data_IF_929683152069
#
_entry.id   IF_929683152069
#
_cell.length_a   1.000
_cell.length_b   1.000
_cell.length_c   1.000
_cell.angle_alpha   90.00
_cell.angle_beta   90.00
_cell.angle_gamma   90.00
#
_symmetry.space_group_name_H-M   'P 1'
#
loop_
_entity.id
_entity.type
_entity.pdbx_description
1 polymer ?
#
# COMPACT_ATOMS: atom_id res chain seq x y z
N UNK A 1 33.58 9.75 -23.25
CA UNK A 1 32.41 10.77 -22.80
C UNK A 1 31.29 9.92 -21.83
N UNK A 2 31.94 9.66 -21.00
CA UNK A 2 30.65 8.66 -19.68
C UNK A 2 29.77 10.01 -18.92
N UNK A 3 28.80 10.39 -19.57
CA UNK A 3 28.12 11.27 -18.69
C UNK A 3 27.72 10.50 -17.46
N UNK A 4 28.38 10.56 -16.25
CA UNK A 4 27.42 10.31 -15.18
C UNK A 4 26.12 10.26 -14.79
N UNK A 5 25.66 9.13 -14.51
CA UNK A 5 23.73 9.54 -14.45
C UNK A 5 23.39 10.64 -13.78
N UNK A 6 24.53 11.22 -12.35
CA UNK A 6 24.68 12.08 -11.64
C UNK A 6 24.59 12.94 -12.25
N UNK A 7 25.58 13.48 -13.08
CA UNK A 7 25.46 14.61 -13.97
C UNK A 7 23.87 14.76 -14.47
N UNK A 8 23.54 14.16 -15.33
CA UNK A 8 22.12 14.30 -15.92
C UNK A 8 21.53 14.34 -15.38
N UNK A 9 21.28 13.98 -13.75
CA UNK A 9 20.23 14.53 -13.01
C UNK A 9 20.24 15.93 -12.32
N UNK A 10 21.56 16.48 -12.30
CA UNK A 10 21.84 17.77 -11.44
C UNK A 10 21.67 18.94 -12.42
N UNK A 11 21.83 18.05 -14.29
CA UNK A 11 21.42 19.43 -15.46
C UNK A 11 20.02 19.59 -15.49
N UNK A 12 19.31 18.58 -14.88
CA UNK A 12 17.47 18.60 -15.43
C UNK A 12 17.25 19.58 -14.72
N UNK A 13 16.24 19.60 -15.56
CA UNK A 13 15.25 20.79 -14.52
C UNK A 13 14.39 20.45 -13.79
N UNK A 14 14.22 21.51 -12.56
CA UNK A 14 13.88 21.26 -11.08
C UNK A 14 12.78 20.37 -11.01
N UNK A 15 11.69 20.68 -12.30
CA UNK A 15 10.64 20.14 -12.28
C UNK A 15 10.62 18.41 -12.81
N UNK A 16 11.83 18.09 -13.36
CA UNK A 16 12.00 16.64 -13.42
C UNK A 16 12.80 16.17 -12.75
N UNK A 17 13.57 16.82 -11.59
CA UNK A 17 14.16 16.52 -10.36
C UNK A 17 13.08 16.07 -9.80
N UNK A 18 12.42 17.02 -9.43
CA UNK A 18 11.25 16.64 -8.90
C UNK A 18 10.25 15.47 -8.60
N UNK A 19 9.78 15.43 -10.18
CA UNK A 19 9.53 14.30 -10.49
C UNK A 19 10.47 13.23 -10.01
N UNK A 20 11.66 12.47 -10.53
CA UNK A 20 12.33 11.76 -10.10
C UNK A 20 12.54 11.29 -8.20
N UNK A 21 12.53 12.98 -7.85
CA UNK A 21 12.49 12.67 -6.62
C UNK A 21 11.25 11.97 -5.52
N UNK A 22 10.31 12.15 -5.55
CA UNK A 22 9.12 11.83 -5.76
C UNK A 22 8.36 10.44 -6.25
N UNK A 23 8.70 10.25 -7.33
CA UNK A 23 8.92 8.96 -7.48
C UNK A 23 9.71 7.31 -6.71
N UNK A 24 11.43 8.60 -5.97
CA UNK A 24 11.94 7.67 -5.56
C UNK A 24 11.40 7.25 -4.52
N UNK A 25 10.65 8.71 -3.39
CA UNK A 25 9.96 8.46 -2.35
C UNK A 25 8.84 7.48 -2.15
N UNK A 26 8.11 7.37 -3.63
CA UNK A 26 6.88 6.51 -3.45
C UNK A 26 7.46 5.29 -3.60
N UNK A 27 8.09 4.69 -4.49
CA UNK A 27 8.82 3.10 -4.22
C UNK A 27 9.92 2.83 -3.00
N UNK A 28 10.21 3.97 -2.07
CA UNK A 28 10.63 3.75 -0.79
C UNK A 28 9.69 3.22 -0.05
N UNK A 29 8.54 3.95 -0.19
CA UNK A 29 7.31 3.75 1.07
C UNK A 29 6.68 2.31 0.06
N UNK A 30 6.22 2.36 -0.66
CA UNK A 30 5.76 1.42 -1.26
C UNK A 30 5.99 -0.43 -0.80
N UNK A 31 7.64 -0.36 -1.08
CA UNK A 31 8.65 -1.25 -0.60
C UNK A 31 8.21 -1.38 0.57
N UNK A 32 8.34 -0.89 2.11
CA UNK A 32 7.97 -0.67 3.18
C UNK A 32 6.71 -1.51 3.27
N UNK A 33 6.01 -0.79 2.77
CA UNK A 33 4.12 -0.86 3.09
C UNK A 33 4.59 -2.62 2.79
N UNK A 34 5.00 -3.50 1.59
CA UNK A 34 5.02 -4.35 0.73
C UNK A 34 5.52 -5.48 2.40
N UNK A 35 6.46 -5.21 2.70
CA UNK A 35 7.04 -6.24 3.53
C UNK A 35 6.61 -6.04 5.19
N UNK A 36 5.61 -5.14 5.24
CA UNK A 36 4.85 -4.96 6.30
C UNK A 36 3.94 -5.92 6.25
N UNK A 37 2.97 -5.80 5.07
CA UNK A 37 1.62 -6.49 4.84
C UNK A 37 2.56 -8.10 4.43
N UNK A 38 3.54 -8.37 4.23
CA UNK A 38 4.07 -9.62 3.81
C UNK A 38 4.40 -10.29 5.28
N UNK A 39 4.66 -10.24 6.11
CA UNK A 39 5.01 -10.35 7.30
C UNK A 39 3.48 -10.63 8.17
N UNK A 40 2.90 -9.55 7.74
CA UNK A 40 1.43 -9.63 8.39
C UNK A 40 1.02 -10.69 7.80
N UNK A 41 0.46 -11.02 6.62
CA UNK A 41 -0.19 -11.55 6.30
C UNK A 41 0.64 -13.09 6.32
N UNK A 42 1.68 -13.54 6.30
CA UNK A 42 2.34 -14.67 6.54
C UNK A 42 1.89 -15.06 8.37
N UNK A 43 2.24 -14.26 9.10
CA UNK A 43 1.49 -14.44 10.48
C UNK A 43 -0.09 -14.94 10.64
N UNK A 44 -0.64 -14.25 10.29
CA UNK A 44 -1.93 -14.66 10.22
C UNK A 44 -2.73 -15.99 9.25
N UNK A 45 -2.01 -16.26 7.99
CA UNK A 45 -2.11 -17.69 7.86
C UNK A 45 -1.13 -18.26 8.68
N UNK A 46 -0.14 -18.45 9.51
CA UNK A 46 -0.01 -19.50 10.36
C UNK A 46 -0.98 -19.42 11.63
N UNK A 47 -1.45 -18.62 11.65
CA UNK A 47 -2.36 -18.85 13.11
C UNK A 47 -3.66 -19.25 12.58
N UNK A 48 -3.95 -19.03 11.23
CA UNK A 48 -5.22 -19.79 10.84
C UNK A 48 -4.79 -21.39 10.86
N UNK A 49 -4.07 -21.49 10.39
CA UNK A 49 -3.66 -23.26 10.77
C UNK A 49 -3.27 -23.90 11.70
N UNK A 50 -2.75 -23.27 12.49
CA UNK A 50 -2.38 -23.67 14.01
C UNK A 50 -4.09 -23.59 15.03
N UNK A 51 -4.90 -22.52 14.26
CA UNK A 51 -6.58 -22.57 14.86
C UNK A 51 -7.15 -23.79 14.60
N UNK A 52 -6.60 -24.13 13.03
CA UNK A 52 -7.73 -24.94 12.41
C UNK A 52 -7.40 -26.10 12.79
N UNK A 53 -6.43 -26.65 12.99
CA UNK A 53 -5.80 -27.93 14.12
C UNK A 53 -6.25 -28.22 15.40
N UNK A 54 -6.44 -27.37 15.84
CA UNK A 54 -6.85 -26.97 17.48
C UNK A 54 -8.33 -27.07 16.70
N UNK A 55 -9.36 -26.64 16.11
CA UNK A 55 -10.42 -26.13 16.24
C UNK A 55 -11.38 -27.80 15.91
N UNK A 56 -9.93 -28.30 15.04
CA UNK A 56 -10.80 -30.14 14.81
C UNK A 56 -10.18 -31.31 15.67
N UNK A 57 -9.59 -30.69 16.57
CA UNK A 57 -9.03 -31.69 17.77
C UNK A 57 -9.88 -31.62 18.84
N UNK A 58 -10.25 -32.96 19.84
CA UNK A 58 -11.39 -33.62 20.15
C UNK A 58 -11.46 -32.63 21.40
N UNK A 59 -10.81 -31.59 21.74
CA UNK A 59 -10.81 -30.78 23.35
C UNK A 59 -12.09 -30.19 23.64
N UNK A 60 -12.92 -29.95 22.83
CA UNK A 60 -14.00 -29.06 23.16
C UNK A 60 -14.03 -27.32 22.84
N UNK A 61 -15.22 -27.14 22.73
CA UNK A 61 -15.07 -25.70 22.03
C UNK A 61 -14.79 -24.68 23.50
N UNK A 62 -15.45 -25.11 24.00
CA UNK A 62 -14.51 -24.38 26.04
C UNK A 62 -13.50 -24.47 25.96
N UNK A 63 -12.46 -25.78 25.75
CA UNK A 63 -11.28 -26.00 25.76
C UNK A 63 -10.64 -24.83 25.11
N UNK A 64 -10.78 -24.60 23.61
CA UNK A 64 -10.44 -23.83 22.85
C UNK A 64 -10.20 -21.95 23.34
N UNK A 65 -11.48 -21.79 23.24
CA UNK A 65 -11.55 -20.50 24.35
C UNK A 65 -10.73 -19.87 25.58
N UNK A 66 -10.32 -20.92 26.19
CA UNK A 66 -9.43 -21.03 27.01
C UNK A 66 -8.33 -20.64 27.03
N UNK A 67 -8.18 -21.58 26.13
CA UNK A 67 -6.38 -21.32 25.24
C UNK A 67 -6.19 -20.42 24.65
N UNK A 68 -7.23 -19.76 23.97
CA UNK A 68 -7.30 -18.55 22.84
C UNK A 68 -7.06 -17.24 23.89
N UNK A 69 -7.48 -17.34 25.05
CA UNK A 69 -7.60 -16.05 25.86
C UNK A 69 -6.59 -16.15 27.17
N UNK A 70 -5.81 -17.52 27.25
CA UNK A 70 -4.43 -17.68 28.14
C UNK A 70 -3.54 -17.47 26.80
N UNK A 71 -3.37 -17.39 26.03
CA UNK A 71 -2.50 -16.86 25.19
C UNK A 71 -2.21 -15.69 25.00
N UNK A 72 -0.53 -15.26 25.02
CA UNK A 72 0.35 -13.65 25.26
C UNK A 72 0.12 -13.35 23.96
N UNK A 73 -1.14 -13.81 23.39
CA UNK A 73 -1.33 -13.04 22.01
C UNK A 73 -2.72 -12.79 21.34
N UNK A 74 -2.58 -11.48 21.38
CA UNK A 74 -4.01 -11.01 20.50
C UNK A 74 -4.06 -12.06 19.41
N UNK A 75 -5.99 -12.66 19.85
CA UNK A 75 -6.11 -13.54 18.77
C UNK A 75 -6.69 -12.61 17.12
N UNK A 76 -6.36 -13.55 16.40
CA UNK A 76 -6.41 -12.69 15.02
C UNK A 76 -6.88 -13.60 13.94
N UNK A 77 -7.61 -13.13 12.73
CA UNK A 77 -8.30 -13.76 11.79
C UNK A 77 -9.04 -14.65 12.36
N UNK A 78 -9.73 -16.00 12.25
CA UNK A 78 -10.37 -17.43 12.19
C UNK A 78 -10.31 -17.33 14.03
N UNK A 79 -9.59 -17.01 14.90
CA UNK A 79 -9.70 -17.47 16.16
C UNK A 79 -9.98 -16.42 16.88
N UNK A 80 -10.47 -15.21 16.40
CA UNK A 80 -10.75 -13.39 16.62
C UNK A 80 -12.31 -13.48 16.59
N UNK A 81 -12.69 -14.31 14.93
CA UNK A 81 -13.83 -14.61 14.25
C UNK A 81 -14.30 -15.57 15.43
N UNK A 82 -14.02 -16.41 15.84
CA UNK A 82 -14.06 -17.73 16.98
C UNK A 82 -14.75 -17.07 18.01
N UNK A 83 -13.50 -16.41 18.67
CA UNK A 83 -13.98 -15.84 20.04
C UNK A 83 -15.00 -14.99 20.07
N UNK A 84 -15.29 -14.27 19.55
CA UNK A 84 -16.12 -12.97 19.30
C UNK A 84 -17.82 -13.69 19.29
N UNK A 85 -17.71 -14.92 18.00
CA UNK A 85 -18.90 -15.49 17.89
C UNK A 85 -18.98 -16.16 19.34
N UNK A 86 -18.44 -17.25 20.13
CA UNK A 86 -18.39 -18.10 20.57
C UNK A 86 -19.12 -17.41 22.76
N UNK A 87 -18.07 -16.36 22.41
CA UNK A 87 -18.58 -15.37 23.61
C UNK A 87 -20.21 -14.53 23.54
N UNK A 88 -20.30 -14.49 22.84
CA UNK A 88 -21.63 -13.72 22.39
C UNK A 88 -22.77 -15.39 22.11
N UNK A 89 -22.47 -15.92 22.31
CA UNK A 89 -23.54 -17.44 22.54
C UNK A 89 -23.34 -17.96 23.95
N UNK A 90 -22.45 -17.64 24.61
CA UNK A 90 -22.34 -17.94 25.63
C UNK A 90 -23.52 -17.36 27.04
N UNK A 91 -22.71 -15.68 26.71
CA UNK A 91 -23.79 -14.52 26.93
C UNK A 91 -25.03 -14.52 27.05
N UNK A 92 -25.68 -15.21 25.35
CA UNK A 92 -27.14 -15.19 25.02
C UNK A 92 -27.45 -16.52 25.87
N UNK A 93 -27.18 -17.39 25.93
CA UNK A 93 -27.60 -18.62 26.15
C UNK A 93 -28.08 -18.21 28.26
N UNK A 94 -26.81 -17.96 28.65
CA UNK A 94 -26.71 -17.28 30.16
C UNK A 94 -28.34 -16.46 30.48
N UNK A 95 -28.84 -15.43 29.37
CA UNK A 95 -29.81 -14.85 29.26
C UNK A 95 -31.11 -15.45 29.17
N UNK A 96 -31.29 -16.53 28.45
CA UNK A 96 -31.98 -17.83 28.23
C UNK A 96 -32.95 -16.98 27.20
N UNK A 97 -32.28 -16.45 25.90
CA UNK A 97 -32.73 -15.76 24.69
C UNK A 97 -33.54 -17.35 24.12
N UNK A 98 -34.47 -17.10 22.92
CA UNK A 98 -34.45 -18.79 21.95
C UNK A 98 -33.49 -18.75 21.17
N UNK A 99 -33.27 -19.89 20.52
CA UNK A 99 -31.82 -20.02 19.70
C UNK A 99 -32.10 -19.78 18.66
N UNK A 100 -33.44 -19.48 18.25
CA UNK A 100 -32.77 -18.28 16.58
C UNK A 100 -32.45 -17.21 17.07
N UNK A 101 -32.99 -16.23 17.67
CA UNK A 101 -32.35 -14.93 18.21
C UNK A 101 -31.03 -15.42 17.92
N UNK A 102 -30.26 -16.39 19.22
CA UNK A 102 -29.18 -16.77 19.43
C UNK A 102 -28.36 -16.70 18.00
N UNK A 103 -28.81 -17.51 17.27
CA UNK A 103 -28.03 -18.14 16.02
C UNK A 103 -28.06 -16.73 15.25
N UNK A 104 -28.84 -16.11 14.98
CA UNK A 104 -28.70 -14.62 14.07
C UNK A 104 -28.31 -13.59 14.84
N UNK A 105 -27.92 -13.71 15.83
CA UNK A 105 -27.04 -12.63 16.53
C UNK A 105 -25.51 -12.89 16.60
N UNK A 106 -25.48 -14.19 16.81
CA UNK A 106 -23.74 -14.67 16.87
C UNK A 106 -23.29 -14.80 15.33
N UNK A 107 -24.48 -15.33 14.53
CA UNK A 107 -23.72 -14.84 12.67
C UNK A 107 -23.87 -13.81 12.50
N UNK A 108 -24.41 -12.34 12.99
CA UNK A 108 -23.93 -11.12 12.54
C UNK A 108 -22.93 -10.74 13.21
N UNK A 109 -22.50 -10.92 14.71
CA UNK A 109 -21.16 -10.37 15.33
C UNK A 109 -20.14 -11.14 15.11
N UNK A 110 -20.58 -12.44 14.22
CA UNK A 110 -18.93 -13.17 13.70
C UNK A 110 -18.66 -12.48 12.06
N UNK A 111 -20.01 -12.00 11.00
CA UNK A 111 -19.67 -11.80 10.13
C UNK A 111 -19.27 -9.61 10.38
N UNK A 112 -19.59 -9.26 11.12
CA UNK A 112 -18.57 -8.09 11.70
C UNK A 112 -16.98 -8.40 12.08
N UNK A 113 -17.02 -9.24 13.02
CA UNK A 113 -15.50 -9.59 13.20
C UNK A 113 -14.85 -9.83 11.85
N UNK A 114 -15.29 -10.66 11.31
CA UNK A 114 -14.82 -11.03 9.59
C UNK A 114 -14.84 -9.83 9.06
N UNK A 115 -15.45 -9.10 8.52
CA UNK A 115 -15.64 -7.51 7.71
C UNK A 115 -14.27 -7.17 8.16
N UNK A 116 -13.87 -6.82 10.12
CA UNK A 116 -12.76 -6.60 10.70
C UNK A 116 -11.77 -6.42 10.30
N UNK A 117 -11.78 -8.56 10.56
CA UNK A 117 -10.27 -8.84 9.85
C UNK A 117 -9.64 -8.62 8.47
N UNK A 118 -10.91 -8.26 7.44
CA UNK A 118 -10.77 -8.37 5.90
C UNK A 118 -10.08 -6.93 5.68
N UNK A 119 -10.64 -6.04 6.24
CA UNK A 119 -10.06 -4.44 6.75
C UNK A 119 -8.93 -4.38 7.24
N UNK A 120 -8.52 -5.36 7.84
CA UNK A 120 -6.85 -5.01 8.26
C UNK A 120 -6.42 -5.92 7.49
N UNK A 121 -6.59 -6.80 6.97
CA UNK A 121 -5.76 -7.16 5.14
C UNK A 121 -6.02 -6.70 4.80
N UNK A 122 -7.02 -5.68 4.19
CA UNK A 122 -6.79 -4.94 3.12
C UNK A 122 -5.55 -3.35 3.31
N UNK A 123 -5.09 -3.13 4.52
CA UNK A 123 -4.69 -2.18 4.85
C UNK A 123 -3.53 -1.53 3.99
N UNK A 124 -3.75 -0.15 3.83
CA UNK A 124 -3.26 -0.06 3.03
C UNK A 124 -2.47 -0.04 1.37
N UNK A 125 -3.53 -1.59 1.01
CA UNK A 125 -3.47 -2.05 0.08
C UNK A 125 -3.65 -0.73 -1.32
N UNK A 126 -5.44 0.10 -1.10
CA UNK A 126 -5.98 1.50 -1.98
C UNK A 126 -4.23 2.07 -1.89
N UNK A 127 -3.47 2.27 -1.46
CA UNK A 127 -2.18 3.38 -1.67
C UNK A 127 -1.25 2.55 -2.64
N UNK A 128 -1.43 1.33 -2.65
CA UNK A 128 -0.50 1.03 -3.59
C UNK A 128 -1.04 1.15 -4.61
N UNK A 129 -2.29 0.56 -4.69
CA UNK A 129 -3.13 0.59 -6.19
C UNK A 129 -2.44 1.98 -6.99
N UNK A 130 -3.23 2.67 -5.81
CA UNK A 130 -2.79 4.12 -6.43
C UNK A 130 -1.26 4.51 -6.41
N UNK A 131 -0.32 4.42 -6.00
CA UNK A 131 1.07 4.79 -6.56
C UNK A 131 1.07 4.24 -8.05
N UNK A 132 0.99 2.35 -8.24
CA UNK A 132 0.80 1.61 -9.11
C UNK A 132 0.43 2.36 -10.55
N UNK A 133 -0.92 2.71 -10.62
CA UNK A 133 -1.71 3.38 -11.32
C UNK A 133 -1.07 4.74 -11.67
N UNK A 134 -0.65 5.83 -10.86
CA UNK A 134 -0.35 7.41 -10.93
C UNK A 134 1.09 6.94 -11.63
N UNK A 135 1.89 6.06 -11.15
CA UNK A 135 3.35 6.36 -11.07
C UNK A 135 3.57 6.57 -12.93
N UNK A 136 3.55 5.77 -13.23
CA UNK A 136 3.92 6.10 -15.02
C UNK A 136 3.14 7.17 -15.44
N UNK A 137 2.04 7.50 -15.11
CA UNK A 137 1.37 9.08 -15.61
C UNK A 137 2.05 10.50 -15.15
N UNK A 138 3.20 10.34 -13.53
CA UNK A 138 3.94 11.04 -12.89
C UNK A 138 5.10 10.56 -14.58
N UNK A 139 5.69 9.99 -13.93
CA UNK A 139 6.60 9.55 -15.43
C UNK A 139 7.08 9.99 -16.92
N UNK A 140 5.80 9.92 -17.43
CA UNK A 140 5.74 10.27 -18.78
C UNK A 140 5.09 11.63 -18.89
N UNK A 141 4.65 12.69 -17.58
CA UNK A 141 4.75 14.08 -17.83
C UNK A 141 6.23 14.39 -17.24
N UNK A 142 7.13 14.22 -16.84
CA UNK A 142 8.93 13.85 -16.62
C UNK A 142 9.22 14.23 -17.51
N UNK A 143 8.92 12.93 -18.44
CA UNK A 143 9.56 13.20 -19.79
C UNK A 143 8.93 14.40 -20.84
N UNK A 144 7.97 14.41 -21.11
CA UNK A 144 7.52 15.44 -21.71
C UNK A 144 7.57 16.77 -21.26
N UNK A 145 7.74 17.13 -20.35
CA UNK A 145 8.44 18.41 -19.71
C UNK A 145 10.43 18.31 -19.90
N UNK A 146 11.02 17.14 -19.52
CA UNK A 146 12.51 17.75 -19.84
C UNK A 146 12.37 17.41 -21.66
N UNK A 147 11.94 16.91 -22.26
CA UNK A 147 11.84 17.43 -23.96
C UNK A 147 11.36 18.67 -23.85
N UNK A 148 10.30 19.22 -23.15
CA UNK A 148 10.01 20.91 -23.69
C UNK A 148 11.56 21.41 -23.46
N UNK A 149 11.76 21.26 -22.39
CA UNK A 149 12.76 22.05 -21.81
C UNK A 149 13.64 22.18 -22.45
N UNK A 150 14.46 20.92 -23.31
CA UNK A 150 15.76 20.59 -24.47
C UNK A 150 15.42 21.87 -25.42
N UNK A 151 13.81 21.69 -25.85
CA UNK A 151 13.49 22.47 -27.08
C UNK A 151 13.36 23.84 -27.16
N UNK A 152 13.02 24.32 -25.82
CA UNK A 152 13.20 25.94 -25.37
C UNK A 152 14.82 26.36 -25.65
N UNK A 153 15.90 25.28 -24.76
CA UNK A 153 17.46 25.48 -24.90
C UNK A 153 17.93 25.74 -26.29
N UNK A 154 16.93 24.83 -27.15
CA UNK A 154 18.09 25.10 -28.77
C UNK A 154 17.43 26.06 -29.28
N UNK A 155 16.05 26.95 -28.95
CA UNK A 155 15.37 28.00 -29.83
C UNK A 155 16.09 29.21 -29.23
N UNK A 156 16.46 28.98 -27.87
CA UNK A 156 17.26 30.40 -27.27
C UNK A 156 18.60 30.13 -27.52
N UNK A 157 19.07 29.30 -27.85
CA UNK A 157 20.78 29.12 -28.21
C UNK A 157 20.66 29.97 -30.28
N UNK A 158 19.99 29.88 -31.24
CA UNK A 158 19.49 29.65 -31.93
C UNK A 158 19.58 31.05 -32.49
N UNK A 159 18.66 31.89 -31.26
CA UNK A 159 18.57 33.35 -31.93
C UNK A 159 19.87 34.22 -31.28
N UNK A 160 20.37 33.34 -30.02
CA UNK A 160 21.50 34.47 -29.89
C UNK A 160 22.63 34.30 -31.23
N UNK A 161 22.75 33.05 -31.80
CA UNK A 161 23.84 33.13 -33.23
C UNK A 161 23.30 34.02 -34.25
N UNK A 162 22.11 34.06 -34.74
CA UNK A 162 21.60 35.00 -35.41
C UNK A 162 21.72 36.46 -35.07
N UNK A 163 21.74 36.93 -33.45
CA UNK A 163 22.04 38.38 -32.98
C UNK A 163 23.51 38.59 -33.14
N UNK A 164 24.44 37.87 -33.25
CA UNK A 164 25.56 37.55 -33.31
C UNK A 164 26.27 38.04 -34.29
N UNK A 165 25.45 37.13 -35.47
CA UNK A 165 26.06 37.34 -36.94
C UNK A 165 25.49 38.73 -37.35
N UNK A 166 24.45 38.53 -37.31
CA UNK A 166 23.61 40.12 -37.77
C UNK A 166 24.59 41.29 -37.85
N UNK A 167 25.67 41.90 -37.37
CA UNK A 167 26.49 43.37 -37.09
C UNK A 167 27.72 43.03 -37.97
N UNK A 168 27.98 42.03 -38.57
CA UNK A 168 28.84 41.78 -39.71
C UNK A 168 28.61 41.81 -41.07
N UNK A 169 27.37 41.98 -41.87
CA UNK A 169 26.81 42.36 -43.33
C UNK A 169 26.50 43.98 -43.47
N UNK A 170 26.20 44.68 -42.50
CA UNK A 170 26.18 45.87 -43.15
C UNK A 170 27.39 46.81 -43.18
N UNK A 171 28.53 46.84 -44.02
CA UNK A 171 29.21 47.91 -44.69
C UNK A 171 30.13 47.53 -45.33
N UNK A 172 29.36 48.08 -46.86
CA UNK A 172 30.06 48.26 -48.38
C UNK A 172 28.34 48.79 -48.72
N UNK A 173 29.47 50.11 -48.98
CA UNK A 173 29.26 51.24 -49.91
C UNK A 173 29.87 52.44 -48.97
#
# INVERSE_FOLDING_TARGET
MDLSILELFLNASIVVQSVIVILILASIVSWMIIFERWIYIKKVNQEFFDFETRFWSDSGLEALLLTSQEGEHEPIGAEYIFQVGYLDYKRLIAEKIDSDTIMSSVQRNMQAALTKEQSLLEKHLPFLATVASVSPYIGLFGTVWGIMNSFRGLAGSSQATLSAEAPGTVSYT
#
